data_IF_037908946888
#
_entry.id   IF_037908946888
#
_cell.length_a   1.000
_cell.length_b   1.000
_cell.length_c   1.000
_cell.angle_alpha   90.00
_cell.angle_beta   90.00
_cell.angle_gamma   90.00
#
_symmetry.space_group_name_H-M   'P 1'
#
loop_
_entity.id
_entity.type
_entity.pdbx_description
1 polymer ?
#
# COMPACT_ATOMS: atom_id res chain seq x y z
N UNK A 1 22.97 -1.33 0.76
CA UNK A 1 22.12 -2.19 -0.23
C UNK A 1 21.03 -2.39 0.44
N UNK A 2 20.08 -2.30 0.75
CA UNK A 2 19.07 -2.38 1.64
C UNK A 2 18.43 -2.82 1.13
N UNK A 3 17.88 -4.11 1.45
CA UNK A 3 17.01 -5.37 1.43
C UNK A 3 15.82 -4.99 0.95
N UNK A 4 14.88 -5.20 0.10
CA UNK A 4 13.51 -4.73 -0.01
C UNK A 4 12.35 -5.62 0.99
N UNK A 5 13.02 -6.75 1.64
CA UNK A 5 12.29 -7.75 2.70
C UNK A 5 12.89 -7.36 3.92
N UNK A 6 13.42 -6.00 4.42
CA UNK A 6 13.52 -5.63 5.77
C UNK A 6 12.88 -4.11 5.78
N UNK A 7 12.07 -3.88 5.05
CA UNK A 7 11.31 -2.72 4.93
C UNK A 7 9.92 -3.52 5.95
N UNK A 8 9.58 -2.83 7.36
CA UNK A 8 8.72 -3.31 8.27
C UNK A 8 7.75 -2.72 8.07
N UNK A 9 6.25 -3.07 7.13
CA UNK A 9 5.86 -2.28 7.19
C UNK A 9 4.49 -1.97 8.54
N UNK A 10 4.54 -0.83 8.65
CA UNK A 10 3.95 0.10 10.20
C UNK A 10 2.31 -0.63 9.95
N UNK A 11 1.42 -0.80 8.83
CA UNK A 11 0.33 -0.99 8.59
C UNK A 11 0.15 -1.90 7.50
N UNK A 12 -0.88 -2.73 7.02
CA UNK A 12 -0.83 -3.98 6.31
C UNK A 12 -2.56 -3.95 5.86
N UNK A 13 -2.34 -3.91 4.99
CA UNK A 13 -3.92 -3.87 3.46
C UNK A 13 -3.98 -4.29 2.68
N UNK A 14 -4.68 -5.60 3.23
CA UNK A 14 -5.20 -6.60 2.52
C UNK A 14 -6.30 -6.28 1.55
N UNK A 15 -6.69 -6.04 0.22
CA UNK A 15 -7.28 -5.85 -0.55
C UNK A 15 -8.06 -6.63 -1.23
N UNK A 16 -7.31 -8.29 -0.52
CA UNK A 16 -7.70 -9.42 -1.75
C UNK A 16 -8.92 -9.66 -0.66
N UNK A 17 -10.15 -10.06 -1.66
CA UNK A 17 -11.15 -10.99 -0.88
C UNK A 17 -12.33 -10.37 0.05
N UNK A 18 -11.92 -8.87 0.37
CA UNK A 18 -12.72 -8.66 1.59
C UNK A 18 -14.16 -7.58 1.03
N UNK A 19 -14.78 -8.10 1.04
CA UNK A 19 -16.33 -6.97 0.65
C UNK A 19 -16.48 -6.05 1.45
N UNK A 20 -16.63 -4.72 0.51
CA UNK A 20 -16.66 -3.81 0.74
C UNK A 20 -18.23 -3.49 2.12
N UNK A 21 -17.39 -3.13 3.19
CA UNK A 21 -16.88 -1.70 3.27
C UNK A 21 -15.49 -1.53 3.99
N UNK A 22 -15.49 -2.32 4.78
CA UNK A 22 -14.53 -2.36 5.62
C UNK A 22 -13.20 -2.02 5.31
N UNK A 23 -12.42 -2.29 4.17
CA UNK A 23 -11.13 -1.99 3.70
C UNK A 23 -10.82 -0.56 3.47
N UNK A 24 -12.08 0.19 2.93
CA UNK A 24 -12.06 1.70 2.56
C UNK A 24 -11.93 2.39 4.10
N UNK A 25 -12.52 2.38 4.27
CA UNK A 25 -12.59 3.09 6.16
C UNK A 25 -11.27 2.76 6.88
N UNK A 26 -10.12 1.30 6.70
CA UNK A 26 -9.49 1.56 7.66
C UNK A 26 -8.52 1.89 6.77
N UNK A 27 -8.13 2.59 5.66
CA UNK A 27 -7.15 2.87 4.41
C UNK A 27 -7.06 4.38 5.05
N UNK A 28 -8.46 4.59 5.19
CA UNK A 28 -8.76 6.26 5.31
C UNK A 28 -8.78 6.80 6.56
N UNK A 29 -8.49 5.74 7.69
CA UNK A 29 -8.63 6.41 9.35
C UNK A 29 -6.89 5.71 9.35
N UNK A 30 -6.53 4.65 8.87
CA UNK A 30 -5.01 4.62 8.76
C UNK A 30 -4.19 5.72 8.52
N UNK A 31 -4.19 6.33 7.60
CA UNK A 31 -3.34 7.34 6.47
C UNK A 31 -3.43 8.53 7.10
N UNK A 32 -4.34 9.22 7.75
CA UNK A 32 -3.95 10.42 8.33
C UNK A 32 -3.79 10.02 10.02
N UNK A 33 -4.17 9.03 10.45
CA UNK A 33 -3.40 8.78 11.75
C UNK A 33 -1.98 8.46 11.62
N UNK A 34 -1.11 7.95 10.62
CA UNK A 34 0.03 7.18 10.54
C UNK A 34 1.14 8.36 10.81
N UNK A 35 2.09 8.02 11.45
CA UNK A 35 3.43 9.39 11.69
C UNK A 35 4.08 9.56 10.29
N UNK A 36 4.36 10.59 10.37
CA UNK A 36 5.29 10.77 8.90
C UNK A 36 6.12 10.00 8.90
N UNK A 37 6.61 8.96 8.25
CA UNK A 37 7.97 8.28 7.83
C UNK A 37 7.30 6.83 7.98
N UNK A 38 6.08 6.48 8.35
CA UNK A 38 5.48 5.01 8.77
C UNK A 38 4.93 4.58 7.48
N UNK A 39 5.13 3.32 7.22
CA UNK A 39 4.93 2.59 6.14
C UNK A 39 3.93 1.87 6.01
N UNK A 40 2.99 2.26 4.74
CA UNK A 40 1.64 1.00 4.88
C UNK A 40 2.17 0.17 3.63
N UNK A 41 1.85 -1.05 3.68
CA UNK A 41 1.87 -2.13 3.02
C UNK A 41 0.24 -2.32 2.31
N UNK A 42 0.41 -2.25 1.16
CA UNK A 42 -0.95 -2.76 0.34
C UNK A 42 -0.81 -4.13 -0.58
N UNK A 43 -1.87 -4.80 -0.38
CA UNK A 43 -1.82 -6.09 -1.33
C UNK A 43 -3.30 -6.01 -1.99
N UNK A 44 -2.80 -5.99 -3.47
CA UNK A 44 -3.87 -5.94 -4.52
C UNK A 44 -4.28 -7.34 -5.46
N UNK A 45 -5.33 -7.49 -5.28
CA UNK A 45 -4.97 -8.72 -6.97
C UNK A 45 -5.59 -7.80 -8.23
N UNK A 46 -5.25 -6.78 -8.57
CA UNK A 46 -6.26 -6.21 -9.71
C UNK A 46 -4.78 -5.77 -10.22
N UNK A 47 -4.71 -6.11 -11.76
CA UNK A 47 -3.88 -5.84 -12.63
C UNK A 47 -3.82 -4.76 -12.61
N UNK A 48 -4.79 -3.62 -12.78
CA UNK A 48 -4.75 -2.15 -13.21
C UNK A 48 -4.41 -1.62 -12.02
N UNK A 49 -4.21 -1.80 -10.73
CA UNK A 49 -3.37 -1.47 -9.66
C UNK A 49 -2.00 -0.61 -9.68
N UNK A 50 -1.52 -1.63 -10.56
CA UNK A 50 -0.35 -1.93 -10.51
C UNK A 50 0.18 -0.14 -11.02
N UNK A 51 -0.28 0.59 -12.10
CA UNK A 51 -0.47 1.79 -12.41
C UNK A 51 -0.71 2.67 -11.49
N UNK A 52 -2.27 2.60 -11.35
CA UNK A 52 -3.10 3.79 -10.32
C UNK A 52 -2.52 3.82 -9.26
N UNK A 53 -2.14 3.04 -8.54
CA UNK A 53 -1.63 2.94 -6.80
C UNK A 53 -0.61 3.85 -6.77
N UNK A 54 0.43 3.58 -7.40
CA UNK A 54 1.44 4.77 -7.01
C UNK A 54 1.15 5.78 -7.97
N UNK A 55 0.42 5.93 -8.76
CA UNK A 55 0.22 7.53 -9.22
C UNK A 55 -0.71 8.20 -8.16
N UNK A 56 -1.84 7.19 -7.78
CA UNK A 56 -2.49 8.51 -6.54
C UNK A 56 -1.68 8.49 -5.45
N UNK A 57 -0.71 7.39 -4.79
CA UNK A 57 -0.06 7.61 -4.06
C UNK A 57 0.90 9.04 -3.94
N UNK A 58 1.42 9.44 -5.06
CA UNK A 58 2.21 10.32 -5.50
C UNK A 58 1.38 11.85 -5.48
N UNK A 59 -0.12 11.60 -6.17
CA UNK A 59 -1.04 12.94 -5.86
C UNK A 59 -1.50 13.57 -4.92
N UNK A 60 -1.37 12.53 -3.92
CA UNK A 60 -1.11 12.88 -2.19
C UNK A 60 -0.31 13.19 -1.53
N UNK A 61 1.10 13.09 -2.59
CA UNK A 61 2.08 13.63 -2.01
C UNK A 61 3.01 12.48 -1.16
N UNK A 62 2.87 11.23 -0.85
CA UNK A 62 3.21 10.12 -0.18
C UNK A 62 4.33 9.96 -1.39
N UNK A 63 5.11 8.84 -0.74
CA UNK A 63 6.10 8.17 -1.19
C UNK A 63 6.28 6.72 -1.56
N UNK A 64 6.09 6.35 -2.97
CA UNK A 64 5.97 4.60 -2.73
C UNK A 64 7.66 4.35 -3.46
N UNK A 65 7.83 3.43 -1.86
CA UNK A 65 9.36 2.84 -1.69
C UNK A 65 9.32 1.45 -2.31
N UNK A 66 8.50 0.64 -2.99
CA UNK A 66 8.07 -0.57 -3.10
C UNK A 66 6.93 -0.95 -4.15
N UNK A 67 7.22 -1.55 -5.42
CA UNK A 67 6.01 -2.30 -6.04
C UNK A 67 6.51 -3.38 -6.66
N UNK A 68 5.96 -4.59 -5.96
CA UNK A 68 6.56 -6.09 -6.31
C UNK A 68 4.84 -7.04 -7.28
N UNK A 69 5.50 -8.01 -7.92
CA UNK A 69 4.28 -8.11 -8.63
C UNK A 69 4.53 -10.23 -8.63
N UNK A 70 3.84 -10.38 -7.04
CA UNK A 70 3.83 -11.51 -6.91
C UNK A 70 2.38 -12.40 -7.70
N UNK A 71 2.82 -13.12 -8.93
CA UNK A 71 1.82 -14.01 -9.49
C UNK A 71 0.44 -13.68 -9.57
N UNK A 72 -0.40 -13.76 -9.13
CA UNK A 72 -2.03 -12.43 -9.07
C UNK A 72 -1.86 -11.65 -8.51
N UNK A 73 -1.08 -11.24 -7.28
CA UNK A 73 -1.00 -10.51 -6.10
C UNK A 73 -0.04 -9.18 -6.64
N UNK A 74 -0.08 -8.24 -6.09
CA UNK A 74 1.00 -6.59 -6.59
C UNK A 74 0.92 -6.19 -4.82
N UNK A 75 2.28 -5.64 -4.30
CA UNK A 75 2.58 -5.42 -3.50
C UNK A 75 3.27 -4.26 -3.58
N UNK A 76 2.51 -3.24 -2.64
CA UNK A 76 2.89 -1.70 -2.50
C UNK A 76 3.65 -1.77 -1.34
N UNK A 77 4.47 -0.79 -0.96
CA UNK A 77 5.15 -0.33 0.17
C UNK A 77 5.16 1.46 0.02
N UNK A 78 4.15 2.37 0.78
CA UNK A 78 4.10 3.25 0.47
C UNK A 78 4.01 4.30 1.75
N UNK A 79 5.16 5.31 1.78
CA UNK A 79 5.38 5.94 3.20
C UNK A 79 4.94 7.35 3.33
N UNK A 80 4.42 7.59 4.22
CA UNK A 80 3.70 8.75 4.57
C UNK A 80 4.59 9.95 4.75
#
# INVERSE_FOLDING_TARGET
MLNPKEIIPTYRLDMTGEPCPYPAVATLEVMPTLNSGEILEIISDCPQSINNIPIDAKNHGYNVLLIEQDGPTIRYLIQK
#
